data_IF_754594060334
#
_entry.id   IF_754594060334
#
_cell.length_a   1.000
_cell.length_b   1.000
_cell.length_c   1.000
_cell.angle_alpha   90.00
_cell.angle_beta   90.00
_cell.angle_gamma   90.00
#
_symmetry.space_group_name_H-M   'P 1'
#
loop_
_entity.id
_entity.type
_entity.pdbx_description
1 polymer ?
#
# COMPACT_ATOMS: atom_id res chain seq x y z
N UNK A 1 21.22 23.49 14.76
CA UNK A 1 20.60 22.96 12.90
C UNK A 1 21.60 22.12 12.62
N UNK A 2 21.11 20.67 12.38
CA UNK A 2 21.13 19.55 11.78
C UNK A 2 22.22 19.79 10.50
N UNK A 3 23.30 19.86 9.91
CA UNK A 3 24.12 20.00 8.80
C UNK A 3 23.37 19.09 7.23
N UNK A 4 22.70 19.26 6.87
CA UNK A 4 22.94 18.19 6.24
C UNK A 4 23.62 17.53 5.00
N UNK A 5 23.76 16.46 5.16
CA UNK A 5 24.96 15.83 4.19
C UNK A 5 24.47 15.60 3.14
N UNK A 6 25.98 16.63 1.89
CA UNK A 6 25.06 16.13 0.36
C UNK A 6 26.35 15.49 0.18
N UNK A 7 25.25 15.05 -1.40
CA UNK A 7 26.27 14.06 -2.04
C UNK A 7 28.05 13.89 -2.38
N UNK A 8 28.06 15.34 -2.27
CA UNK A 8 29.23 15.81 -2.35
C UNK A 8 30.23 15.70 -1.45
N UNK A 9 29.57 15.70 -0.10
CA UNK A 9 30.70 15.35 0.42
C UNK A 9 30.97 13.87 1.12
N UNK A 10 30.08 13.12 0.82
CA UNK A 10 30.00 11.70 0.92
C UNK A 10 31.27 10.98 -0.49
N UNK A 11 30.97 11.81 -1.53
CA UNK A 11 31.65 11.56 -2.79
C UNK A 11 33.44 11.81 -2.51
N UNK A 12 33.84 13.54 -1.21
CA UNK A 12 34.51 13.59 -1.24
C UNK A 12 35.34 12.65 0.19
N UNK A 13 34.72 12.23 0.78
CA UNK A 13 34.69 10.94 1.81
C UNK A 13 35.69 9.88 1.34
N UNK A 14 34.63 9.60 0.17
CA UNK A 14 35.13 7.67 -0.57
C UNK A 14 36.37 8.17 -1.34
N UNK A 15 36.42 9.17 -1.74
CA UNK A 15 37.68 9.94 -3.22
C UNK A 15 37.05 9.51 -4.07
N UNK A 16 35.81 9.17 -4.03
CA UNK A 16 35.13 9.22 -5.23
C UNK A 16 33.96 10.37 -6.68
N UNK A 17 33.72 10.22 -7.51
CA UNK A 17 33.32 11.21 -8.15
C UNK A 17 31.53 11.79 -7.92
N UNK A 18 31.07 13.03 -7.91
CA UNK A 18 29.59 12.70 -7.71
C UNK A 18 28.59 12.03 -8.24
N UNK A 19 29.38 11.54 -9.37
CA UNK A 19 28.69 10.86 -10.53
C UNK A 19 28.68 9.37 -10.16
N UNK A 20 29.67 8.69 -10.06
CA UNK A 20 29.77 7.46 -9.07
C UNK A 20 28.52 7.34 -8.02
N UNK A 21 29.00 8.15 -6.71
CA UNK A 21 27.74 7.88 -5.86
C UNK A 21 26.83 8.05 -5.98
N UNK A 22 26.16 9.11 -7.47
CA UNK A 22 25.10 9.24 -7.54
C UNK A 22 24.20 7.83 -8.46
N UNK A 23 25.23 7.33 -9.59
CA UNK A 23 24.71 6.08 -9.50
C UNK A 23 24.26 5.04 -8.70
N UNK A 24 24.90 4.66 -7.90
CA UNK A 24 24.65 3.82 -6.82
C UNK A 24 23.64 3.94 -6.07
N UNK A 25 23.04 5.42 -5.73
CA UNK A 25 22.25 6.01 -5.32
C UNK A 25 20.91 5.39 -6.30
N UNK A 26 21.06 5.73 -7.77
CA UNK A 26 19.76 5.39 -8.76
C UNK A 26 20.05 4.31 -8.71
N UNK A 27 20.73 2.93 -8.01
CA UNK A 27 21.14 1.15 -8.89
C UNK A 27 21.70 1.22 -9.81
N UNK A 28 22.05 2.03 -11.02
CA UNK A 28 22.99 1.92 -11.93
C UNK A 28 24.37 1.41 -11.30
N UNK A 29 24.40 0.43 -10.82
CA UNK A 29 25.59 0.19 -10.68
C UNK A 29 26.71 -1.05 -12.27
N UNK A 30 26.07 -1.19 -12.95
CA UNK A 30 26.22 -2.07 -14.23
C UNK A 30 28.39 -1.48 -14.54
N UNK A 31 28.22 -0.36 -14.28
CA UNK A 31 29.52 0.23 -14.40
C UNK A 31 30.35 0.70 -13.35
N UNK A 32 29.91 0.28 -12.24
CA UNK A 32 30.78 0.21 -10.44
C UNK A 32 30.93 -1.44 -10.05
N UNK A 33 32.29 -1.37 -9.38
CA UNK A 33 32.69 -2.75 -8.90
C UNK A 33 31.66 -3.11 -7.86
N UNK A 34 31.64 -4.71 -7.68
CA UNK A 34 30.38 -4.75 -5.88
C UNK A 34 31.10 -3.95 -4.71
N UNK A 35 32.83 -3.87 -4.78
CA UNK A 35 33.49 -3.61 -3.86
C UNK A 35 33.06 -2.21 -3.52
N UNK A 36 32.91 -1.52 -4.52
CA UNK A 36 32.98 0.04 -4.39
C UNK A 36 31.30 0.61 -4.04
N UNK A 37 30.10 0.04 -4.47
CA UNK A 37 28.87 -0.30 -4.23
C UNK A 37 28.85 -0.45 -2.61
N UNK A 38 29.23 -1.62 -2.20
CA UNK A 38 29.46 -1.61 -0.81
C UNK A 38 29.65 -0.28 0.17
N UNK A 39 30.68 -0.33 -0.01
CA UNK A 39 31.45 0.79 0.45
C UNK A 39 31.06 2.35 0.34
N UNK A 40 29.89 2.74 -0.43
CA UNK A 40 29.06 3.90 -0.62
C UNK A 40 27.99 3.44 0.23
N UNK A 41 27.15 2.70 0.11
CA UNK A 41 26.09 1.88 0.67
C UNK A 41 26.34 1.94 1.99
N UNK A 42 27.65 1.75 2.58
CA UNK A 42 27.75 0.83 4.38
C UNK A 42 28.18 2.86 4.70
N UNK A 43 28.58 3.86 3.74
CA UNK A 43 28.67 4.64 4.38
C UNK A 43 27.14 5.96 4.29
N UNK A 44 26.49 5.88 3.05
CA UNK A 44 25.34 6.09 3.37
C UNK A 44 24.28 5.95 4.35
N UNK A 45 24.33 5.06 4.89
CA UNK A 45 23.68 4.38 6.31
C UNK A 45 24.29 4.79 7.19
N UNK A 46 25.69 5.10 7.11
CA UNK A 46 26.26 5.39 8.86
C UNK A 46 25.90 7.06 8.32
N UNK A 47 26.12 8.06 7.93
CA UNK A 47 25.62 9.31 7.62
C UNK A 47 24.54 9.44 7.89
N UNK A 48 23.58 8.49 7.66
CA UNK A 48 21.61 8.57 7.58
C UNK A 48 21.46 9.78 5.99
N UNK A 49 21.95 9.31 4.93
CA UNK A 49 22.13 10.14 3.93
C UNK A 49 20.25 10.10 3.71
N UNK A 50 19.33 11.36 3.40
CA UNK A 50 18.58 11.36 3.03
C UNK A 50 18.17 11.93 1.54
N UNK A 51 18.04 11.13 0.78
CA UNK A 51 18.25 11.60 -0.59
C UNK A 51 17.11 13.24 -0.98
N UNK A 52 17.36 13.92 -1.25
CA UNK A 52 15.90 14.95 -2.05
C UNK A 52 15.29 14.33 -2.72
N UNK A 53 14.29 14.54 -2.22
CA UNK A 53 13.27 13.96 -2.95
C UNK A 53 12.85 15.04 -4.11
N UNK A 54 12.95 16.27 -3.79
CA UNK A 54 12.47 17.64 -4.94
C UNK A 54 13.47 16.96 -5.96
N UNK A 55 14.56 16.78 -5.50
CA UNK A 55 15.52 17.38 -6.74
C UNK A 55 15.93 16.10 -7.38
N UNK A 56 14.63 14.61 -6.89
CA UNK A 56 15.11 13.76 -7.57
C UNK A 56 14.02 13.72 -8.88
N UNK A 57 12.83 14.18 -8.09
CA UNK A 57 11.34 14.28 -8.84
C UNK A 57 11.32 15.18 -9.94
N UNK A 58 12.43 16.31 -9.85
CA UNK A 58 12.93 17.31 -10.98
C UNK A 58 13.69 16.88 -11.97
N UNK A 59 14.58 16.09 -11.53
CA UNK A 59 15.67 15.21 -12.73
C UNK A 59 14.86 14.55 -13.54
N UNK A 60 13.58 13.68 -12.87
CA UNK A 60 13.13 12.72 -13.77
C UNK A 60 12.29 13.55 -14.53
N UNK A 61 11.64 14.69 -14.38
CA UNK A 61 10.68 15.40 -15.29
C UNK A 61 9.13 14.30 -14.87
N UNK A 62 9.14 13.80 -13.71
CA UNK A 62 8.03 13.31 -13.18
C UNK A 62 7.97 12.97 -11.74
N UNK A 63 7.19 13.53 -11.46
CA UNK A 63 6.51 13.65 -9.81
C UNK A 63 5.90 12.39 -9.44
N UNK A 64 5.05 11.90 -10.37
CA UNK A 64 4.12 10.17 -9.52
C UNK A 64 2.90 11.34 -8.91
N UNK A 65 2.78 12.62 -9.02
CA UNK A 65 2.04 13.19 -8.20
C UNK A 65 0.83 13.55 -8.43
N UNK A 66 -0.35 12.86 -7.99
CA UNK A 66 -1.59 13.20 -8.37
C UNK A 66 -2.41 14.54 -8.16
N UNK A 67 -2.59 15.32 -8.34
CA UNK A 67 -3.45 16.40 -8.00
C UNK A 67 -4.83 16.28 -8.23
N UNK A 68 -5.81 16.11 -6.49
CA UNK A 68 -6.75 16.30 -7.09
C UNK A 68 -7.65 17.43 -6.76
N UNK A 69 -8.48 18.30 -7.62
CA UNK A 69 -9.17 19.75 -7.34
C UNK A 69 -10.49 19.16 -7.21
N UNK A 70 -10.95 19.04 -6.27
CA UNK A 70 -12.33 19.64 -5.77
C UNK A 70 -12.98 20.64 -5.92
N UNK A 71 -13.77 21.17 -6.88
CA UNK A 71 -14.36 22.45 -7.03
C UNK A 71 -15.34 22.25 -6.17
N UNK A 72 -15.86 23.34 -5.53
CA UNK A 72 -16.78 23.85 -4.38
C UNK A 72 -17.46 24.43 -5.44
N UNK A 73 -18.66 23.81 -6.11
CA UNK A 73 -20.09 23.98 -6.95
C UNK A 73 -20.71 24.75 -5.47
N UNK A 74 -20.90 26.13 -6.21
CA UNK A 74 -22.38 26.85 -5.28
C UNK A 74 -23.31 26.09 -4.78
N UNK A 75 -23.64 25.00 -5.31
CA UNK A 75 -25.04 24.12 -5.30
C UNK A 75 -24.68 23.71 -3.85
N UNK A 76 -23.30 23.59 -3.25
CA UNK A 76 -23.24 22.29 -1.68
C UNK A 76 -22.44 23.03 -0.83
N UNK A 77 -22.61 24.61 -0.96
CA UNK A 77 -22.61 25.23 0.78
C UNK A 77 -21.67 24.92 1.71
N UNK A 78 -20.62 24.23 1.39
CA UNK A 78 -19.37 23.68 2.37
C UNK A 78 -20.01 22.73 2.64
N UNK A 79 -21.11 21.71 2.61
CA UNK A 79 -21.63 20.62 3.48
C UNK A 79 -21.39 19.26 2.55
N UNK A 80 -20.34 18.93 1.59
CA UNK A 80 -20.05 17.87 1.11
C UNK A 80 -19.79 17.05 1.67
N UNK A 81 -19.49 16.84 3.14
CA UNK A 81 -19.02 15.97 3.27
C UNK A 81 -20.69 15.32 4.92
N UNK A 82 -21.71 16.22 4.24
CA UNK A 82 -22.54 15.80 4.86
C UNK A 82 -24.02 15.47 4.38
N UNK A 83 -23.51 15.46 2.65
CA UNK A 83 -24.42 14.77 1.81
C UNK A 83 -24.85 13.86 1.92
N UNK A 84 -26.74 13.05 1.88
CA UNK A 84 -27.14 12.16 2.21
C UNK A 84 -26.39 10.84 0.84
N UNK A 85 -25.46 11.24 -0.17
CA UNK A 85 -24.97 10.10 -1.02
C UNK A 85 -23.77 9.88 -0.34
N UNK A 86 -22.90 10.96 0.04
CA UNK A 86 -21.36 10.64 0.44
C UNK A 86 -21.99 9.72 1.80
N UNK A 87 -22.68 10.54 2.84
CA UNK A 87 -22.71 9.51 3.75
C UNK A 87 -23.27 8.31 3.97
N UNK A 88 -24.28 8.63 2.80
CA UNK A 88 -24.47 6.72 2.76
C UNK A 88 -23.52 5.72 2.24
N UNK A 89 -22.85 6.15 1.37
CA UNK A 89 -21.33 5.67 0.73
C UNK A 89 -20.56 5.48 1.76
N UNK A 90 -19.70 6.48 3.03
CA UNK A 90 -19.12 6.19 3.87
C UNK A 90 -19.40 6.23 4.82
N UNK A 91 -20.27 5.71 5.50
CA UNK A 91 -20.69 4.99 6.89
C UNK A 91 -20.95 3.73 6.46
N UNK A 92 -21.04 3.18 5.94
CA UNK A 92 -21.02 1.42 5.92
C UNK A 92 -19.40 0.85 5.76
N UNK A 93 -19.00 1.67 5.38
CA UNK A 93 -17.20 1.77 5.15
C UNK A 93 -16.83 1.81 6.54
N UNK A 94 -16.96 3.36 7.38
CA UNK A 94 -16.66 3.27 8.63
C UNK A 94 -17.16 2.74 9.70
N UNK A 95 -17.98 2.15 8.97
CA UNK A 95 -18.56 0.87 10.66
C UNK A 95 -18.17 -0.24 9.87
N UNK A 96 -17.81 -0.77 8.96
CA UNK A 96 -16.77 -1.95 8.54
C UNK A 96 -15.34 -1.62 9.42
N UNK A 97 -14.84 -0.79 9.14
CA UNK A 97 -13.58 -0.49 9.38
C UNK A 97 -13.16 0.19 11.18
N UNK A 98 -14.11 0.16 11.91
CA UNK A 98 -14.39 0.12 12.84
C UNK A 98 -14.49 -1.02 13.48
N UNK A 99 -15.41 -1.55 13.13
CA UNK A 99 -15.27 -3.37 13.53
C UNK A 99 -14.94 -4.20 13.08
N UNK A 100 -14.13 -3.99 12.03
CA UNK A 100 -12.55 -4.77 12.14
C UNK A 100 -11.40 -4.08 13.01
N UNK A 101 -11.08 -3.10 13.75
CA UNK A 101 -10.65 -2.43 14.42
C UNK A 101 -11.16 -3.02 15.77
N UNK A 102 -12.18 -2.80 16.12
CA UNK A 102 -12.25 -3.20 17.29
C UNK A 102 -12.52 -4.80 17.55
N UNK A 103 -12.62 -5.50 16.45
CA UNK A 103 -12.32 -7.08 16.47
C UNK A 103 -11.05 -7.30 16.80
N UNK A 104 -10.31 -6.71 16.10
CA UNK A 104 -8.33 -6.90 16.39
C UNK A 104 -7.98 -6.67 17.61
N UNK A 105 -8.67 -5.52 18.54
CA UNK A 105 -8.58 -5.37 19.44
C UNK A 105 -9.10 -5.85 20.81
N UNK A 106 -10.33 -6.84 20.64
CA UNK A 106 -10.71 -7.44 21.35
C UNK A 106 -10.04 -8.51 21.42
N UNK A 107 -9.65 -8.94 20.17
CA UNK A 107 -9.07 -10.34 20.05
C UNK A 107 -7.75 -10.11 21.11
N UNK A 108 -6.83 -9.24 20.71
CA UNK A 108 -5.98 -9.21 21.26
C UNK A 108 -5.87 -9.35 22.73
N UNK A 109 -6.87 -8.07 23.04
CA UNK A 109 -6.98 -8.62 24.66
C UNK A 109 -7.25 -9.71 25.23
N UNK A 110 -8.20 -10.47 24.64
CA UNK A 110 -8.57 -12.07 25.24
C UNK A 110 -7.14 -12.89 24.74
N UNK A 111 -6.87 -12.98 24.14
CA UNK A 111 -5.46 -13.63 23.62
C UNK A 111 -4.72 -13.04 24.77
N UNK A 112 -4.49 -12.07 25.35
CA UNK A 112 -3.47 -11.80 25.96
C UNK A 112 -3.31 -11.90 27.37
N UNK A 113 -5.02 -12.46 27.50
CA UNK A 113 -5.56 -12.97 28.76
C UNK A 113 -4.87 -14.43 29.36
N UNK A 114 -5.34 -14.92 28.20
CA UNK A 114 -5.14 -16.11 28.01
C UNK A 114 -4.19 -17.23 28.37
N UNK A 115 -3.09 -16.76 28.47
CA UNK A 115 -1.75 -17.31 28.89
C UNK A 115 -0.65 -17.21 27.45
N UNK A 116 0.60 -17.58 27.80
CA UNK A 116 1.59 -17.20 27.04
C UNK A 116 1.72 -18.39 25.74
N UNK A 117 1.14 -19.46 26.24
CA UNK A 117 0.92 -20.51 24.79
C UNK A 117 -0.19 -20.04 23.43
N UNK A 118 -1.02 -19.40 24.17
CA UNK A 118 -2.34 -19.21 23.04
C UNK A 118 -1.61 -17.80 22.28
N UNK A 119 -1.48 -16.90 23.08
CA UNK A 119 0.01 -16.13 22.15
C UNK A 119 0.82 -16.33 21.08
N UNK A 120 1.29 -17.40 21.71
CA UNK A 120 2.41 -17.50 20.67
C UNK A 120 1.53 -18.58 19.54
N UNK A 121 0.55 -18.98 19.80
CA UNK A 121 -0.31 -19.50 18.90
C UNK A 121 -0.58 -18.54 17.78
N UNK A 122 -1.12 -17.60 17.77
CA UNK A 122 -1.43 -16.25 17.62
C UNK A 122 0.10 -15.83 16.45
N UNK A 123 0.94 -15.85 17.17
CA UNK A 123 1.59 -15.25 16.28
C UNK A 123 2.15 -16.35 15.09
N UNK A 124 2.36 -17.68 15.29
CA UNK A 124 2.42 -18.27 14.05
C UNK A 124 0.90 -18.42 13.01
N UNK A 125 -0.35 -18.08 14.06
CA UNK A 125 -1.23 -17.69 12.42
C UNK A 125 -1.21 -16.65 11.78
N UNK A 126 -0.61 -15.45 12.31
CA UNK A 126 -0.03 -14.08 11.64
C UNK A 126 0.33 -13.81 10.28
N UNK A 127 1.36 -14.67 9.78
CA UNK A 127 2.04 -14.58 8.80
C UNK A 127 0.71 -15.24 7.50
N UNK A 128 0.38 -16.54 8.17
CA UNK A 128 -1.22 -17.07 7.04
C UNK A 128 -1.88 -16.50 7.14
N UNK A 129 -2.42 -15.85 8.22
CA UNK A 129 -3.84 -14.96 7.76
C UNK A 129 -3.46 -13.72 7.09
N UNK A 130 -2.05 -13.32 7.11
CA UNK A 130 -1.65 -12.19 6.16
C UNK A 130 -2.00 -12.75 4.45
N UNK A 131 -0.85 -13.44 4.82
CA UNK A 131 -1.15 -14.11 2.83
C UNK A 131 -2.22 -14.50 2.65
N UNK A 132 -3.65 -15.10 3.33
CA UNK A 132 -5.06 -15.60 2.72
C UNK A 132 -5.61 -13.87 2.63
N UNK A 133 -5.08 -12.30 3.58
CA UNK A 133 -5.79 -11.27 3.23
C UNK A 133 -5.26 -10.78 1.76
N UNK A 134 -4.15 -10.97 2.06
CA UNK A 134 -3.15 -10.44 0.94
C UNK A 134 -3.67 -11.09 -0.40
N UNK A 135 -3.91 -12.02 -0.28
CA UNK A 135 -4.45 -12.81 -1.62
C UNK A 135 -5.81 -12.34 -2.22
N UNK A 136 -6.40 -12.37 -1.36
CA UNK A 136 -7.94 -11.38 -1.14
C UNK A 136 -8.36 -10.25 -1.62
N UNK A 137 -7.71 -9.19 -0.87
CA UNK A 137 -7.21 -8.29 -1.18
C UNK A 137 -7.22 -7.69 -2.74
N UNK A 138 -5.83 -8.28 -3.22
CA UNK A 138 -4.95 -8.41 -4.51
C UNK A 138 -6.67 -8.84 -5.58
N UNK A 139 -7.00 -9.97 -5.27
CA UNK A 139 -8.40 -10.13 -6.12
C UNK A 139 -8.98 -9.08 -6.65
N UNK A 140 -9.68 -8.70 -4.73
CA UNK A 140 -10.45 -6.83 -5.09
C UNK A 140 -10.13 -6.26 -5.69
N UNK A 141 -8.83 -5.99 -5.72
CA UNK A 141 -7.80 -5.01 -6.29
C UNK A 141 -8.07 -5.14 -7.69
N UNK A 142 -7.93 -6.26 -8.40
CA UNK A 142 -7.84 -6.05 -9.60
C UNK A 142 -9.09 -6.51 -10.40
N UNK A 143 -10.14 -6.91 -9.65
CA UNK A 143 -11.74 -6.33 -9.77
C UNK A 143 -12.16 -5.21 -9.96
N UNK A 144 -11.76 -4.37 -8.90
CA UNK A 144 -12.18 -3.01 -9.26
C UNK A 144 -11.33 -1.88 -10.47
N UNK A 145 -10.05 -2.25 -10.60
CA UNK A 145 -9.17 -2.04 -12.05
C UNK A 145 -10.14 -2.44 -13.10
N UNK A 146 -10.73 -3.77 -13.50
CA UNK A 146 -11.31 -4.18 -14.59
C UNK A 146 -12.81 -3.41 -15.25
N UNK A 147 -13.42 -3.47 -13.65
CA UNK A 147 -14.39 -2.47 -13.81
C UNK A 147 -14.12 -1.12 -13.75
N UNK A 148 -13.63 -0.65 -13.19
CA UNK A 148 -12.96 0.66 -13.56
C UNK A 148 -12.44 1.21 -14.77
N UNK A 149 -12.29 0.66 -15.02
CA UNK A 149 -11.35 0.50 -16.53
C UNK A 149 -12.80 0.61 -17.56
N UNK A 150 -13.88 0.01 -17.69
CA UNK A 150 -14.74 -0.14 -18.09
C UNK A 150 -15.94 0.84 -17.78
N UNK A 151 -15.83 1.62 -16.60
CA UNK A 151 -16.84 2.31 -16.59
C UNK A 151 -16.12 3.76 -17.20
N UNK A 152 -14.63 4.28 -17.34
CA UNK A 152 -14.16 4.98 -17.67
C UNK A 152 -14.03 4.84 -19.58
N UNK A 153 -14.94 3.47 -19.89
CA UNK A 153 -14.32 3.58 -21.43
C UNK A 153 -16.12 3.74 -21.95
N UNK A 154 -17.04 4.01 -20.81
CA UNK A 154 -18.50 4.48 -21.22
C UNK A 154 -19.26 2.98 -21.72
N UNK A 155 -18.47 2.03 -21.40
CA UNK A 155 -19.27 0.73 -21.61
C UNK A 155 -19.96 0.06 -20.50
N UNK A 156 -21.13 0.46 -19.83
CA UNK A 156 -21.51 0.14 -18.80
C UNK A 156 -21.95 -1.15 -18.80
N UNK A 157 -22.52 -1.59 -19.98
CA UNK A 157 -23.19 -2.63 -19.79
C UNK A 157 -22.36 -4.20 -19.85
N UNK A 158 -20.82 -3.82 -20.09
CA UNK A 158 -20.01 -4.43 -20.19
C UNK A 158 -19.32 -4.51 -18.61
N UNK A 159 -19.14 -3.20 -17.49
CA UNK A 159 -19.08 -3.34 -16.20
C UNK A 159 -19.95 -3.98 -15.87
N UNK A 160 -20.99 -3.68 -15.81
CA UNK A 160 -22.50 -4.67 -15.15
C UNK A 160 -22.41 -5.88 -15.12
N UNK A 161 -21.69 -6.25 -16.42
CA UNK A 161 -21.90 -8.08 -16.19
C UNK A 161 -20.66 -8.69 -15.80
N UNK A 162 -19.40 -7.89 -15.85
CA UNK A 162 -18.52 -8.16 -15.55
C UNK A 162 -18.06 -8.37 -13.49
N UNK A 163 -19.24 -7.13 -13.20
CA UNK A 163 -19.33 -7.06 -11.64
C UNK A 163 -20.21 -7.98 -10.92
N UNK A 164 -20.83 -8.32 -11.94
CA UNK A 164 -22.46 -9.56 -11.77
C UNK A 164 -21.73 -11.41 -11.90
N UNK A 165 -20.91 -11.12 -12.34
CA UNK A 165 -19.66 -12.11 -12.80
C UNK A 165 -18.47 -12.54 -11.44
N UNK A 166 -18.49 -11.28 -11.25
CA UNK A 166 -17.23 -11.26 -10.39
C UNK A 166 -17.56 -11.69 -8.81
N UNK A 167 -19.09 -11.04 -8.74
CA UNK A 167 -19.84 -11.39 -7.23
C UNK A 167 -19.91 -12.59 -7.67
N UNK A 168 -20.94 -13.63 -8.52
CA UNK A 168 -21.10 -14.69 -8.54
C UNK A 168 -19.73 -16.03 -8.03
N UNK A 169 -18.78 -15.48 -8.67
CA UNK A 169 -17.49 -16.04 -8.49
C UNK A 169 -16.68 -16.08 -6.89
N UNK A 170 -17.32 -14.70 -6.59
CA UNK A 170 -16.79 -14.76 -5.09
C UNK A 170 -17.84 -15.24 -4.11
N UNK A 171 -18.92 -15.67 -4.48
CA UNK A 171 -20.47 -16.11 -3.65
C UNK A 171 -19.78 -17.42 -3.86
N UNK A 172 -19.76 -18.53 -4.78
CA UNK A 172 -19.35 -19.85 -5.32
C UNK A 172 -18.09 -20.15 -4.66
N UNK A 173 -17.04 -19.31 -4.89
CA UNK A 173 -15.87 -19.59 -3.96
C UNK A 173 -16.25 -19.98 -2.46
N UNK A 174 -16.34 -18.51 -1.97
CA UNK A 174 -17.03 -18.89 -0.35
C UNK A 174 -17.94 -19.69 -0.11
N UNK A 175 -19.06 -20.42 -1.08
CA UNK A 175 -19.72 -21.71 -0.26
C UNK A 175 -18.99 -22.51 -0.64
N UNK A 176 -17.42 -22.77 -1.67
CA UNK A 176 -17.30 -24.42 -1.76
C UNK A 176 -16.22 -23.91 -0.77
N UNK A 177 -15.60 -22.70 -0.37
CA UNK A 177 -14.45 -23.08 0.66
C UNK A 177 -15.54 -23.05 2.23
N UNK A 178 -16.40 -23.04 2.38
CA UNK A 178 -17.47 -23.07 3.15
C UNK A 178 -18.20 -24.44 3.32
N UNK A 179 -18.31 -25.47 2.47
CA UNK A 179 -18.29 -26.43 2.27
C UNK A 179 -17.42 -27.52 2.70
N UNK A 180 -16.14 -27.23 2.00
CA UNK A 180 -14.86 -27.74 2.22
C UNK A 180 -14.64 -27.93 3.84
N UNK A 181 -14.56 -26.98 4.63
CA UNK A 181 -14.54 -26.82 6.06
C UNK A 181 -14.89 -27.51 6.54
N UNK A 182 -16.18 -27.68 6.68
CA UNK A 182 -17.52 -28.58 7.05
C UNK A 182 -17.50 -29.76 6.95
N UNK A 183 -16.60 -30.07 6.15
CA UNK A 183 -16.36 -31.97 5.56
C UNK A 183 -15.05 -32.44 6.39
N UNK A 184 -14.32 -31.23 7.12
CA UNK A 184 -12.66 -31.16 7.17
C UNK A 184 -13.14 -31.76 9.26
N UNK A 185 -14.16 -31.38 9.64
CA UNK A 185 -14.46 -31.80 11.13
C UNK A 185 -15.33 -32.58 11.53
#
# INVERSE_FOLDING_TARGET
>A
MQERVRICDIAEELGLSTATVSNVIHGKTNKVSDETVQRVTALLEKRRYIPSMAGILLARNSSGIIGVFVNDHPKYEGHTLRDGFLASALLPLFVCEASWSLGENVYAAIYGRMGTEQSAAMTLTAPIQGLAIGALCGLSQAADVIVGKRLGGEDYDGAYRAAKRLMVYGAVGASVLCAARCRAT
#
